data_IF_418387141639
#
_entry.id   IF_418387141639
#
_cell.length_a   1.000
_cell.length_b   1.000
_cell.length_c   1.000
_cell.angle_alpha   90.00
_cell.angle_beta   90.00
_cell.angle_gamma   90.00
#
_symmetry.space_group_name_H-M   'P 1'
#
loop_
_entity.id
_entity.type
_entity.pdbx_description
1 polymer ?
#
# COMPACT_ATOMS: atom_id res chain seq x y z
N UNK A 1 2.92 22.27 -0.01
CA UNK A 1 3.67 21.61 -0.69
C UNK A 1 3.27 19.89 -0.30
N UNK A 2 2.31 19.06 -0.40
CA UNK A 2 2.23 17.97 0.04
C UNK A 2 2.68 17.18 -0.21
N UNK A 3 3.30 16.69 -1.61
CA UNK A 3 4.41 15.98 -2.62
C UNK A 3 5.65 15.91 -1.40
N UNK A 4 6.37 17.08 -1.09
CA UNK A 4 7.35 17.43 -0.20
C UNK A 4 7.25 17.12 1.21
N UNK A 5 5.97 17.03 1.64
CA UNK A 5 4.88 16.20 2.99
C UNK A 5 5.31 14.61 2.97
N UNK A 6 4.62 14.00 1.64
CA UNK A 6 5.17 12.77 1.49
C UNK A 6 6.97 12.51 1.38
N UNK A 7 7.63 13.04 0.85
CA UNK A 7 8.95 12.48 0.51
C UNK A 7 9.58 13.06 1.71
N UNK A 8 9.62 13.81 2.87
CA UNK A 8 9.61 14.10 4.12
C UNK A 8 9.33 12.87 4.96
N UNK A 9 8.44 12.61 4.77
CA UNK A 9 7.69 11.44 5.31
C UNK A 9 8.83 10.21 4.77
N UNK A 10 8.88 9.97 4.13
CA UNK A 10 9.80 8.88 3.23
C UNK A 10 10.96 9.03 3.42
N UNK A 11 11.53 10.01 3.59
CA UNK A 11 13.16 10.29 3.84
C UNK A 11 13.21 10.09 5.43
N UNK A 12 12.21 10.16 6.13
CA UNK A 12 12.60 10.50 7.74
C UNK A 12 12.58 8.79 7.72
N UNK A 13 14.04 8.56 8.64
CA UNK A 13 14.54 7.26 8.54
C UNK A 13 13.70 6.70 10.34
N UNK A 14 13.36 7.62 11.15
CA UNK A 14 12.51 7.75 12.30
C UNK A 14 11.40 7.32 12.28
N UNK A 15 10.85 6.96 10.81
CA UNK A 15 9.24 6.22 10.72
C UNK A 15 9.68 4.83 10.05
N UNK A 16 9.25 4.29 11.22
CA UNK A 16 9.41 2.42 10.42
C UNK A 16 8.94 2.27 9.20
N UNK A 17 8.63 1.23 8.54
CA UNK A 17 8.58 0.23 7.31
C UNK A 17 6.81 0.26 7.46
N UNK A 18 6.95 -0.30 8.98
CA UNK A 18 4.95 -0.84 9.09
C UNK A 18 4.67 0.50 9.56
N UNK A 19 4.90 1.76 10.01
CA UNK A 19 4.08 2.78 9.88
C UNK A 19 3.90 3.15 8.41
N UNK A 20 5.20 3.26 7.83
CA UNK A 20 4.55 3.85 6.91
C UNK A 20 3.95 2.67 5.68
N UNK A 21 3.73 1.32 5.84
CA UNK A 21 2.89 0.82 5.34
C UNK A 21 0.99 0.97 5.76
N UNK A 22 1.15 1.01 7.03
CA UNK A 22 -0.01 1.40 7.61
C UNK A 22 -0.79 2.90 7.36
N UNK A 23 0.21 3.46 7.00
CA UNK A 23 -0.20 4.97 6.19
C UNK A 23 -0.49 4.31 4.89
N UNK A 24 -0.06 3.48 3.92
CA UNK A 24 -0.36 3.19 2.93
C UNK A 24 -1.79 2.50 2.72
N UNK A 25 -1.97 1.74 3.58
CA UNK A 25 -3.51 1.07 3.85
C UNK A 25 -4.10 1.95 3.57
N UNK A 26 -4.02 2.88 5.07
CA UNK A 26 -5.18 4.05 4.96
C UNK A 26 -5.59 5.04 3.80
N UNK A 27 -4.09 5.20 3.23
CA UNK A 27 -4.59 6.10 2.06
C UNK A 27 -5.76 5.33 1.08
N UNK A 28 -5.38 3.96 0.73
CA UNK A 28 -5.72 2.96 -0.28
C UNK A 28 -7.07 3.06 0.14
N UNK A 29 -7.78 3.06 1.26
CA UNK A 29 -8.52 2.67 1.85
C UNK A 29 -9.61 3.85 1.71
N UNK A 30 -9.10 4.91 1.54
CA UNK A 30 -9.81 6.22 1.12
C UNK A 30 -9.68 6.28 0.15
N UNK A 31 -9.03 6.33 -0.65
CA UNK A 31 -9.13 6.50 -2.05
C UNK A 31 -10.58 5.74 -2.73
N UNK A 32 -10.09 4.26 -2.35
CA UNK A 32 -11.28 3.26 -2.42
C UNK A 32 -12.30 3.91 -2.18
N UNK A 33 -12.97 4.54 -1.34
CA UNK A 33 -14.28 5.08 -0.77
C UNK A 33 -14.99 6.22 -1.47
N UNK A 34 -13.77 7.16 -1.72
CA UNK A 34 -13.77 8.35 -2.43
C UNK A 34 -15.00 7.52 -3.90
N UNK A 35 -13.83 6.83 -4.19
CA UNK A 35 -14.11 6.19 -5.84
C UNK A 35 -15.59 5.36 -5.52
N UNK A 36 -16.12 4.55 -4.57
CA UNK A 36 -17.16 4.17 -4.42
C UNK A 36 -18.29 5.11 -4.22
N UNK A 37 -18.00 6.50 -3.27
CA UNK A 37 -19.20 7.77 -3.05
C UNK A 37 -19.12 8.30 -4.68
N UNK A 38 -18.39 8.22 -5.73
CA UNK A 38 -18.60 9.39 -6.52
C UNK A 38 -18.08 10.38 -6.22
N UNK A 39 -16.75 10.72 -5.23
CA UNK A 39 -16.39 11.64 -5.06
C UNK A 39 -15.65 11.90 -5.50
N UNK A 40 -14.88 13.51 -6.12
CA UNK A 40 -13.79 13.77 -6.81
C UNK A 40 -12.68 13.04 -6.24
N UNK A 41 -11.81 12.13 -6.85
CA UNK A 41 -10.29 11.62 -6.02
C UNK A 41 -9.46 12.46 -5.55
N UNK A 42 -9.19 12.85 -5.10
CA UNK A 42 -7.81 13.74 -4.35
C UNK A 42 -6.58 13.15 -5.33
N UNK A 43 -6.09 14.00 -6.21
CA UNK A 43 -5.08 13.59 -6.74
C UNK A 43 -3.82 13.77 -6.03
N UNK A 44 -3.76 14.37 -5.11
CA UNK A 44 -2.60 14.39 -4.04
C UNK A 44 -2.64 13.25 -3.25
N UNK A 45 -3.83 12.72 -2.62
CA UNK A 45 -3.56 11.17 -2.04
C UNK A 45 -3.19 10.25 -3.22
N UNK A 46 -3.46 10.35 -4.52
CA UNK A 46 -2.44 9.46 -5.11
C UNK A 46 -1.33 10.22 -5.35
N UNK A 47 -0.84 11.19 -5.29
CA UNK A 47 0.81 11.10 -5.69
C UNK A 47 1.52 10.77 -4.12
N UNK A 48 0.93 10.79 -3.59
CA UNK A 48 1.16 10.43 -1.90
C UNK A 48 1.35 8.89 -1.86
N UNK A 49 0.68 8.45 -2.22
CA UNK A 49 0.43 6.94 -2.57
C UNK A 49 1.49 6.37 -3.31
N UNK A 50 1.84 6.97 -4.19
CA UNK A 50 3.21 6.90 -5.21
C UNK A 50 4.40 6.37 -4.43
N UNK A 51 4.33 7.79 -3.73
CA UNK A 51 5.74 8.16 -3.65
C UNK A 51 6.06 7.20 -2.29
N UNK A 52 5.17 6.82 -1.21
CA UNK A 52 4.79 6.01 0.25
C UNK A 52 5.22 3.89 -0.70
N UNK A 53 4.68 3.86 -2.00
CA UNK A 53 4.92 2.63 -2.54
C UNK A 53 6.52 2.31 -3.05
N UNK A 54 6.76 3.48 -3.69
CA UNK A 54 7.82 3.74 -3.76
C UNK A 54 9.17 3.71 -3.13
N UNK A 55 9.15 4.47 -1.82
CA UNK A 55 10.21 4.28 -0.65
C UNK A 55 10.28 2.89 0.12
N UNK A 56 8.98 2.47 0.15
CA UNK A 56 8.79 0.90 0.80
C UNK A 56 9.40 -0.04 -0.32
N UNK A 57 9.55 0.07 -1.17
CA UNK A 57 10.44 -0.70 -2.43
C UNK A 57 11.95 -0.60 -2.00
N UNK A 58 11.95 0.85 -2.25
CA UNK A 58 13.78 1.07 -1.60
C UNK A 58 14.41 0.76 -0.41
N UNK A 59 13.64 0.42 0.69
CA UNK A 59 13.77 0.33 1.87
C UNK A 59 13.91 -1.53 2.32
N UNK A 60 13.04 -2.10 1.10
CA UNK A 60 12.79 -3.44 1.07
C UNK A 60 14.05 -4.28 0.34
N UNK A 61 14.33 -3.32 -0.66
CA UNK A 61 15.22 -3.57 -1.72
C UNK A 61 17.11 -3.12 -0.55
N UNK A 62 16.72 -2.48 -0.09
CA UNK A 62 17.83 -2.14 1.24
C UNK A 62 17.97 -3.23 2.45
N UNK A 63 17.30 -3.29 2.93
CA UNK A 63 16.79 -4.64 4.00
C UNK A 63 16.99 -5.84 3.23
N UNK A 64 16.68 -5.67 2.06
CA UNK A 64 16.67 -7.53 1.38
C UNK A 64 18.10 -7.96 0.51
N UNK A 65 19.06 -7.17 1.21
CA UNK A 65 20.36 -8.34 1.28
C UNK A 65 20.21 -9.51 2.49
N UNK A 66 19.23 -10.26 2.58
CA UNK A 66 18.64 -11.70 2.67
C UNK A 66 17.09 -11.86 2.71
N UNK A 67 17.30 -13.51 2.50
CA UNK A 67 16.01 -13.74 1.03
C UNK A 67 14.61 -13.72 2.22
N UNK A 68 13.22 -13.41 1.20
CA UNK A 68 12.41 -14.33 1.30
C UNK A 68 11.21 -14.42 0.22
N UNK A 69 11.35 -15.33 -0.52
CA UNK A 69 10.48 -15.62 -1.72
C UNK A 69 9.15 -15.10 -1.41
N UNK A 70 8.43 -14.79 -2.47
CA UNK A 70 7.07 -14.28 -1.91
C UNK A 70 6.30 -15.99 -2.33
N UNK A 71 5.74 -15.97 -1.05
CA UNK A 71 4.81 -16.94 -0.59
C UNK A 71 3.37 -16.48 -1.51
N UNK A 72 2.99 -16.47 -2.34
CA UNK A 72 1.55 -16.38 -3.08
C UNK A 72 0.78 -17.15 -2.78
N UNK A 73 -0.02 -16.80 -1.52
CA UNK A 73 -0.83 -17.38 -0.60
C UNK A 73 -2.12 -16.23 -0.82
N UNK A 74 -2.50 -16.37 -2.23
CA UNK A 74 -3.49 -15.38 -2.32
C UNK A 74 -5.19 -16.72 -2.14
N UNK A 75 -5.46 -16.68 -0.60
CA UNK A 75 -6.85 -17.68 0.14
C UNK A 75 -7.53 -16.91 -0.59
N UNK A 76 -8.05 -17.29 -2.06
CA UNK A 76 -9.43 -17.24 -2.45
C UNK A 76 -10.15 -18.24 -2.16
N UNK A 77 -10.88 -18.20 -1.37
CA UNK A 77 -11.76 -18.99 -0.92
C UNK A 77 -12.72 -19.99 -2.14
N UNK A 78 -12.22 -20.97 -2.52
CA UNK A 78 -12.50 -21.50 -3.24
C UNK A 78 -14.30 -22.60 -2.84
N UNK A 79 -15.35 -21.88 -3.25
CA UNK A 79 -16.66 -22.42 -2.82
C UNK A 79 -16.85 -23.67 -3.75
N UNK A 80 -16.05 -24.68 -3.28
CA UNK A 80 -16.79 -25.99 -3.89
C UNK A 80 -18.34 -26.26 -3.59
N UNK A 81 -19.03 -25.62 -4.66
CA UNK A 81 -20.42 -26.12 -4.71
C UNK A 81 -20.35 -27.41 -5.48
N UNK A 82 -20.92 -28.66 -4.20
CA UNK A 82 -21.20 -30.28 -5.02
C UNK A 82 -22.47 -29.89 -5.11
N UNK A 83 -22.59 -30.02 -6.45
CA UNK A 83 -24.28 -30.40 -6.81
C UNK A 83 -24.14 -32.11 -6.62
N UNK A 84 -25.18 -32.28 -6.70
CA UNK A 84 -25.81 -33.72 -6.24
C UNK A 84 -26.40 -34.27 -5.55
N UNK A 85 -27.67 -34.75 -6.38
CA UNK A 85 -29.04 -35.49 -6.26
C UNK A 85 -29.33 -36.29 -6.06
#
# INVERSE_FOLDING_TARGET
MIVEVAQRLADCDEISSERLEAIAIYLSDKLRCEKEESRATSLIAHKTMRILEETLRIRSARSGGSGAALDDDVGVPRFSVRDGD
#
